data_IF_433983743175
#
_entry.id   IF_433983743175
#
_cell.length_a   1.000
_cell.length_b   1.000
_cell.length_c   1.000
_cell.angle_alpha   90.00
_cell.angle_beta   90.00
_cell.angle_gamma   90.00
#
_symmetry.space_group_name_H-M   'P 1'
#
loop_
_entity.id
_entity.type
_entity.pdbx_description
1 polymer ?
#
# COMPACT_ATOMS: atom_id res chain seq x y z
N UNK A 1 2.04 17.38 -1.51
CA UNK A 1 2.53 16.89 -3.18
C UNK A 1 2.10 15.58 -2.89
N UNK A 2 1.80 15.40 -4.04
CA UNK A 2 0.95 14.15 -4.43
C UNK A 2 1.79 13.33 -5.39
N UNK A 3 1.50 12.30 -5.68
CA UNK A 3 2.10 11.19 -6.29
C UNK A 3 2.17 12.09 -7.78
N UNK A 4 1.17 12.50 -8.54
CA UNK A 4 0.68 13.45 -9.91
C UNK A 4 2.60 14.43 -9.52
N UNK A 5 2.66 15.06 -8.85
CA UNK A 5 3.88 15.80 -8.90
C UNK A 5 5.09 15.41 -9.19
N UNK A 6 5.40 13.95 -8.90
CA UNK A 6 6.52 12.87 -8.69
C UNK A 6 7.12 12.89 -10.30
N UNK A 7 8.54 13.38 -10.30
CA UNK A 7 9.31 13.09 -11.98
C UNK A 7 8.69 11.61 -12.00
N UNK A 8 8.83 10.75 -11.54
CA UNK A 8 8.31 9.12 -12.06
C UNK A 8 7.75 9.35 -12.52
N UNK A 9 6.38 9.84 -11.96
CA UNK A 9 5.01 9.68 -12.40
C UNK A 9 4.72 10.46 -13.70
N UNK A 10 5.43 11.99 -13.98
CA UNK A 10 4.95 12.62 -14.57
C UNK A 10 5.67 11.90 -16.00
N UNK A 11 6.82 11.22 -16.40
CA UNK A 11 7.76 10.39 -17.03
C UNK A 11 7.00 9.07 -17.63
N UNK A 12 6.82 8.42 -16.40
CA UNK A 12 5.41 7.40 -16.64
C UNK A 12 4.00 7.76 -17.57
N UNK A 13 3.79 9.09 -17.08
CA UNK A 13 2.41 9.03 -17.94
C UNK A 13 2.36 10.73 -19.06
N UNK A 14 3.66 10.37 -19.73
CA UNK A 14 3.49 11.52 -19.97
C UNK A 14 3.56 11.59 -21.94
N UNK A 15 3.10 12.41 -22.58
CA UNK A 15 2.47 12.23 -24.60
C UNK A 15 3.63 11.19 -24.68
N UNK A 16 5.31 10.99 -24.79
CA UNK A 16 6.27 10.82 -25.40
C UNK A 16 5.46 9.18 -25.96
N UNK A 17 5.01 8.69 -25.33
CA UNK A 17 4.67 6.81 -25.35
C UNK A 17 3.53 6.65 -26.27
N UNK A 18 2.94 7.71 -27.22
CA UNK A 18 1.62 7.60 -28.17
C UNK A 18 0.24 6.92 -27.09
N UNK A 19 0.03 6.24 -27.72
CA UNK A 19 -1.25 4.80 -26.71
C UNK A 19 -1.94 5.94 -26.03
N UNK A 20 -2.41 7.07 -26.46
CA UNK A 20 -2.99 7.96 -25.78
C UNK A 20 -4.15 7.12 -24.84
N UNK A 21 -5.55 6.30 -25.63
CA UNK A 21 -6.63 5.67 -24.77
C UNK A 21 -5.99 4.53 -23.52
N UNK A 22 -4.57 3.45 -23.79
CA UNK A 22 -4.20 3.16 -23.17
C UNK A 22 -3.63 3.74 -21.51
N UNK A 23 -3.17 5.18 -21.70
CA UNK A 23 -2.26 5.59 -21.05
C UNK A 23 -3.56 6.33 -20.21
N UNK A 24 -4.90 7.01 -21.10
CA UNK A 24 -5.69 7.27 -19.81
C UNK A 24 -6.37 6.19 -18.90
N UNK A 25 -6.81 5.08 -19.80
CA UNK A 25 -7.34 3.68 -19.33
C UNK A 25 -6.39 3.78 -17.48
N UNK A 26 -4.98 3.45 -17.79
CA UNK A 26 -4.50 3.29 -16.90
C UNK A 26 -4.27 4.14 -15.51
N UNK A 27 -4.38 5.68 -15.76
CA UNK A 27 -4.21 6.59 -14.99
C UNK A 27 -5.63 6.54 -14.09
N UNK A 28 -6.65 6.48 -14.99
CA UNK A 28 -7.86 6.15 -14.82
C UNK A 28 -8.04 5.20 -13.30
N UNK A 29 -7.76 4.09 -13.99
CA UNK A 29 -7.66 2.63 -13.13
C UNK A 29 -6.56 2.66 -11.73
N UNK A 30 -5.55 3.58 -11.99
CA UNK A 30 -4.51 3.91 -10.70
C UNK A 30 -5.39 4.77 -9.84
N UNK A 31 -6.23 5.63 -10.31
CA UNK A 31 -7.10 6.48 -9.55
C UNK A 31 -7.85 6.19 -8.17
N UNK A 32 -8.88 5.45 -9.50
CA UNK A 32 -9.90 4.55 -8.78
C UNK A 32 -9.10 3.48 -7.51
N UNK A 33 -7.91 2.95 -8.20
CA UNK A 33 -7.40 2.26 -6.95
C UNK A 33 -6.70 2.69 -5.48
N UNK A 34 -6.23 4.05 -5.83
CA UNK A 34 -5.78 5.01 -4.95
C UNK A 34 -6.87 5.35 -3.69
N UNK A 35 -8.18 5.83 -4.64
CA UNK A 35 -8.66 6.32 -3.73
C UNK A 35 -9.55 5.22 -3.20
N UNK A 36 -9.56 3.48 -3.35
CA UNK A 36 -10.15 2.63 -2.67
C UNK A 36 -8.84 2.16 -1.97
N UNK A 37 -7.28 2.39 -2.17
CA UNK A 37 -6.73 2.00 -0.72
C UNK A 37 -6.92 3.26 0.13
N UNK A 38 -7.24 4.37 -0.07
CA UNK A 38 -6.88 5.27 1.07
C UNK A 38 -7.90 5.05 1.79
N UNK A 39 -9.22 4.29 1.53
CA UNK A 39 -10.03 3.99 2.35
C UNK A 39 -9.05 3.27 3.39
N UNK A 40 -9.33 2.00 3.13
CA UNK A 40 -8.24 0.63 3.81
C UNK A 40 -7.02 1.26 4.46
N UNK A 41 -6.45 2.09 3.92
CA UNK A 41 -4.86 2.51 4.63
C UNK A 41 -5.35 3.27 6.15
N UNK A 42 -6.52 4.28 5.79
CA UNK A 42 -7.10 4.86 7.08
C UNK A 42 -7.65 4.13 8.19
N UNK A 43 -7.73 2.89 7.79
CA UNK A 43 -8.30 1.99 8.87
C UNK A 43 -6.86 1.19 9.29
N UNK A 44 -6.22 1.15 9.01
CA UNK A 44 -4.70 0.78 10.37
C UNK A 44 -4.66 1.60 11.10
N UNK A 45 -4.68 2.60 10.78
CA UNK A 45 -4.66 4.18 11.99
C UNK A 45 -5.27 3.83 13.34
N UNK A 46 -6.64 3.38 12.94
CA UNK A 46 -7.68 2.81 14.05
C UNK A 46 -7.47 1.28 14.22
N UNK A 47 -7.20 0.52 13.76
CA UNK A 47 -6.64 -1.32 13.80
C UNK A 47 -5.30 -0.76 14.90
N UNK A 48 -4.39 0.01 15.09
CA UNK A 48 -3.10 0.07 15.35
C UNK A 48 -2.47 1.46 15.37
N UNK A 49 -3.14 2.42 16.56
CA UNK A 49 -2.91 3.72 16.78
C UNK A 49 -1.25 3.66 17.26
N UNK A 50 -0.67 2.79 17.73
CA UNK A 50 0.73 2.52 17.91
C UNK A 50 1.77 2.56 16.73
N UNK A 51 1.44 2.22 15.74
CA UNK A 51 2.11 1.79 14.63
C UNK A 51 2.24 3.64 13.59
N UNK A 52 3.48 3.93 12.99
CA UNK A 52 3.76 4.80 12.38
C UNK A 52 2.32 4.96 11.26
N UNK A 53 2.31 6.24 10.60
CA UNK A 53 1.50 6.41 9.95
C UNK A 53 1.85 5.35 8.63
N UNK A 54 0.92 4.68 8.19
CA UNK A 54 0.42 4.12 7.16
C UNK A 54 -0.89 4.52 6.59
N UNK A 55 -0.65 5.63 5.95
CA UNK A 55 -1.77 6.03 5.27
C UNK A 55 -1.64 6.19 3.78
N UNK A 56 -2.56 7.11 3.35
CA UNK A 56 -2.22 7.38 2.05
C UNK A 56 -1.47 8.57 1.47
N UNK A 57 -0.89 9.26 2.87
CA UNK A 57 0.64 10.17 2.05
C UNK A 57 1.74 9.83 2.17
N UNK A 58 1.63 8.42 3.19
CA UNK A 58 2.96 7.39 2.96
C UNK A 58 3.23 7.10 1.57
N UNK A 59 1.76 6.40 1.19
CA UNK A 59 2.21 5.95 -0.20
C UNK A 59 2.19 6.57 -1.07
N UNK A 60 1.40 7.77 -1.01
CA UNK A 60 2.47 9.61 -2.16
C UNK A 60 3.81 9.34 -1.92
N UNK A 61 4.04 9.58 -0.83
CA UNK A 61 5.84 9.70 -0.51
C UNK A 61 6.89 8.75 -1.30
N UNK A 62 6.29 7.54 -1.25
CA UNK A 62 6.63 6.27 -1.90
C UNK A 62 7.11 6.39 -3.14
N UNK A 63 6.41 7.21 -3.88
CA UNK A 63 6.35 8.09 -5.36
C UNK A 63 7.86 9.31 -5.14
N UNK A 64 7.64 9.91 -4.36
CA UNK A 64 8.82 10.94 -4.36
C UNK A 64 10.49 10.04 -3.93
N UNK A 65 10.35 8.91 -3.14
CA UNK A 65 11.83 8.33 -2.77
C UNK A 65 12.27 7.50 -4.16
N UNK A 66 10.72 6.83 -4.84
CA UNK A 66 11.26 5.84 -5.79
C UNK A 66 12.06 6.57 -7.02
N UNK A 67 11.30 8.43 -7.16
CA UNK A 67 11.68 9.07 -8.11
C UNK A 67 13.20 9.58 -7.73
N UNK A 68 13.68 9.64 -6.96
CA UNK A 68 14.90 9.56 -6.11
C UNK A 68 16.06 8.65 -6.92
N UNK A 69 15.86 7.26 -6.33
CA UNK A 69 16.07 6.80 -6.46
C UNK A 69 16.33 6.14 -8.03
N UNK A 70 15.73 6.38 -8.64
CA UNK A 70 15.31 6.44 -10.07
C UNK A 70 16.17 7.55 -11.20
N UNK A 71 16.51 8.29 -10.63
CA UNK A 71 17.14 10.25 -11.23
C UNK A 71 16.18 9.98 -12.28
N UNK A 72 16.89 10.84 -13.47
CA UNK A 72 16.91 11.59 -14.34
C UNK A 72 16.41 10.76 -15.70
N UNK A 73 17.49 9.94 -15.22
CA UNK A 73 17.83 8.82 -17.00
C UNK A 73 16.45 7.88 -16.64
N UNK A 74 15.87 7.13 -16.12
CA UNK A 74 15.27 5.92 -15.55
C UNK A 74 13.88 6.41 -15.90
N UNK A 75 13.71 5.66 -17.04
CA UNK A 75 12.17 6.02 -17.54
C UNK A 75 11.40 4.68 -16.96
N UNK A 76 10.15 4.89 -17.00
CA UNK A 76 8.83 4.29 -16.95
C UNK A 76 8.26 4.48 -17.96
N UNK A 77 7.75 3.03 -18.90
CA UNK A 77 6.30 3.24 -19.77
C UNK A 77 4.99 3.36 -18.80
N UNK A 78 4.01 3.83 -19.33
CA UNK A 78 2.80 3.95 -18.90
C UNK A 78 1.93 2.41 -18.01
N UNK A 79 2.69 0.83 -18.65
CA UNK A 79 2.46 -0.15 -17.79
C UNK A 79 3.23 -0.33 -16.46
N UNK A 80 4.02 0.31 -16.76
CA UNK A 80 5.63 0.20 -15.75
C UNK A 80 5.01 0.71 -14.59
N UNK A 81 4.48 1.89 -14.47
CA UNK A 81 3.95 3.27 -14.01
C UNK A 81 3.06 3.07 -13.17
N UNK A 82 2.02 1.56 -14.10
CA UNK A 82 0.94 1.57 -13.16
C UNK A 82 1.07 0.44 -12.17
N UNK A 83 2.14 -0.62 -12.65
CA UNK A 83 2.17 -1.69 -12.04
C UNK A 83 2.87 -1.41 -10.54
N UNK A 84 4.35 -0.18 -10.90
CA UNK A 84 4.85 0.12 -9.16
C UNK A 84 3.88 0.88 -8.47
N UNK A 85 2.83 1.57 -9.00
CA UNK A 85 1.90 2.74 -7.95
C UNK A 85 1.24 1.55 -7.73
N UNK A 86 0.61 0.75 -8.01
CA UNK A 86 -0.35 -0.73 -7.48
C UNK A 86 0.67 -1.38 -6.53
N UNK A 87 1.72 -1.76 -6.23
CA UNK A 87 2.68 -2.31 -5.29
C UNK A 87 2.80 -1.55 -4.44
N UNK A 88 2.96 0.06 -4.72
CA UNK A 88 2.79 1.23 -3.34
C UNK A 88 1.51 1.23 -2.70
N UNK A 89 0.21 0.92 -3.69
CA UNK A 89 -1.05 1.12 -3.14
C UNK A 89 -1.22 -0.62 -1.80
N UNK A 90 -0.77 -1.82 -2.33
CA UNK A 90 -0.97 -2.74 -1.73
C UNK A 90 0.60 -3.35 -0.59
N UNK A 91 1.36 -2.46 -0.54
CA UNK A 91 2.20 -3.26 0.02
C UNK A 91 1.69 -3.40 1.76
N UNK A 92 0.85 -2.43 2.39
CA UNK A 92 0.42 -2.41 3.57
C UNK A 92 -1.05 -2.74 4.22
N UNK A 93 -1.87 -2.98 2.39
CA UNK A 93 -3.39 -2.85 2.70
C UNK A 93 -3.61 -4.24 3.66
N UNK A 94 -2.75 -5.48 3.86
CA UNK A 94 -2.18 -6.61 4.34
C UNK A 94 -2.87 -6.42 6.00
N UNK A 95 -2.14 -4.92 6.16
CA UNK A 95 -1.98 -4.57 7.82
C UNK A 95 -3.53 -4.36 8.77
N UNK A 96 -4.78 -3.57 7.57
CA UNK A 96 -5.82 -3.48 8.07
C UNK A 96 -6.57 -5.22 8.24
N UNK A 97 -7.23 -5.01 9.36
CA UNK A 97 -8.19 -6.15 9.76
C UNK A 97 -9.40 -6.46 8.77
N UNK A 98 -9.72 -5.48 8.18
CA UNK A 98 -10.75 -5.25 7.15
C UNK A 98 -10.40 -6.21 5.83
N UNK A 99 -9.21 -5.86 5.38
CA UNK A 99 -8.27 -6.48 4.16
C UNK A 99 -8.68 -8.48 4.70
N UNK A 100 -8.99 -8.65 5.84
CA UNK A 100 -8.94 -10.24 5.94
C UNK A 100 -10.23 -10.58 6.36
N UNK A 101 -11.14 -9.52 6.35
CA UNK A 101 -12.58 -9.65 6.73
C UNK A 101 -12.35 -9.64 8.44
N UNK A 102 -12.05 -8.82 8.94
CA UNK A 102 -12.26 -8.71 10.39
C UNK A 102 -11.33 -9.26 11.43
N UNK A 103 -11.06 -8.74 12.69
CA UNK A 103 -9.98 -9.13 13.79
C UNK A 103 -10.41 -10.75 13.76
N UNK A 104 -12.44 -11.20 14.26
CA UNK A 104 -12.50 -12.34 14.36
C UNK A 104 -12.25 -13.39 13.33
N UNK A 105 -12.44 -12.53 12.08
CA UNK A 105 -11.92 -13.63 10.91
C UNK A 105 -10.42 -14.27 10.68
N UNK A 106 -9.53 -13.11 11.39
CA UNK A 106 -8.25 -13.39 11.55
C UNK A 106 -7.80 -14.07 12.21
N UNK A 107 -8.38 -14.48 13.55
CA UNK A 107 -8.53 -15.16 14.55
C UNK A 107 -8.76 -16.61 14.29
N UNK A 108 -9.67 -16.69 13.43
CA UNK A 108 -10.41 -18.08 13.32
C UNK A 108 -9.53 -19.07 12.26
N UNK A 109 -7.98 -18.20 11.75
CA UNK A 109 -7.64 -18.98 10.71
C UNK A 109 -6.57 -20.06 11.46
N UNK A 110 -5.87 -21.01 10.47
CA UNK A 110 -5.41 -21.58 11.42
C UNK A 110 -3.61 -21.25 11.55
N UNK A 111 -3.18 -20.47 10.96
CA UNK A 111 -2.43 -19.59 11.17
C UNK A 111 -2.10 -18.87 12.19
N UNK A 112 -3.26 -17.79 12.73
CA UNK A 112 -3.37 -17.07 13.49
C UNK A 112 -3.30 -17.92 14.88
N UNK A 113 -3.63 -18.87 14.93
CA UNK A 113 -3.73 -20.11 16.28
C UNK A 113 -2.16 -21.24 16.23
N UNK A 114 -1.82 -21.30 15.38
CA UNK A 114 -0.66 -21.56 15.26
C UNK A 114 0.55 -20.91 16.30
N UNK A 115 0.27 -19.77 15.18
CA UNK A 115 1.11 -18.32 15.81
C UNK A 115 0.90 -17.72 17.21
N UNK A 116 -0.43 -17.91 17.79
CA UNK A 116 -0.72 -17.60 19.20
C UNK A 116 -0.36 -19.24 19.70
N UNK A 117 -0.22 -20.04 19.75
CA UNK A 117 0.08 -21.53 20.48
C UNK A 117 1.73 -21.43 20.83
N UNK A 118 2.06 -21.12 19.33
CA UNK A 118 4.10 -21.25 19.72
C UNK A 118 4.62 -20.42 19.78
N UNK A 119 4.19 -18.77 19.67
CA UNK A 119 4.75 -18.14 20.24
C UNK A 119 4.32 -17.11 21.26
N UNK A 120 2.97 -16.48 21.38
CA UNK A 120 2.52 -16.13 22.51
C UNK A 120 2.10 -17.03 24.05
N UNK A 121 2.04 -18.24 23.70
CA UNK A 121 1.69 -18.96 25.10
C UNK A 121 3.42 -19.28 25.43
N UNK A 122 4.38 -19.32 24.87
CA UNK A 122 5.34 -19.22 25.48
C UNK A 122 6.43 -17.92 26.09
N UNK A 123 5.66 -17.00 25.51
CA UNK A 123 5.79 -15.20 25.60
C UNK A 123 6.11 -15.15 27.43
N UNK A 124 6.90 -15.17 27.93
CA UNK A 124 6.87 -14.29 29.53
C UNK A 124 5.41 -12.88 29.71
N UNK A 125 4.63 -12.68 28.28
CA UNK A 125 3.48 -11.62 28.31
C UNK A 125 2.86 -11.84 29.48
N UNK A 126 2.04 -11.31 30.23
CA UNK A 126 1.38 -11.40 31.31
C UNK A 126 -0.32 -11.36 30.09
N UNK A 127 -1.55 -12.40 31.24
CA UNK A 127 -2.68 -12.45 30.37
C UNK A 127 -3.21 -11.32 29.96
N UNK A 128 -3.31 -10.09 30.40
CA UNK A 128 -3.54 -8.72 29.72
C UNK A 128 -2.73 -8.49 28.36
N UNK A 129 -1.75 -8.81 28.21
CA UNK A 129 -0.74 -8.74 27.01
C UNK A 129 -0.48 -9.58 26.18
N UNK A 130 -1.71 -10.63 25.90
CA UNK A 130 -2.15 -11.38 25.19
C UNK A 130 -3.18 -11.51 24.40
N UNK A 131 -3.72 -10.86 25.19
CA UNK A 131 -5.53 -10.69 24.67
C UNK A 131 -5.40 -9.22 22.94
#
# INVERSE_FOLDING_TARGET
MTYKDTTLWKEAFNDKYGHIALRERLTNAFEIAHNNASFLLNKIRIDFPSLTIHDITHVDSLWQVASIIAGKDYQLNPLEGFILGCSFLIHDAALSYIAVGGKDSLRSTTEWKDFHSDYISKSDMTDEEKE
#
